data_IF_991263905733
#
_entry.id   IF_991263905733
#
_cell.length_a   1.000
_cell.length_b   1.000
_cell.length_c   1.000
_cell.angle_alpha   90.00
_cell.angle_beta   90.00
_cell.angle_gamma   90.00
#
_symmetry.space_group_name_H-M   'P 1'
#
loop_
_entity.id
_entity.type
_entity.pdbx_description
1 polymer ?
#
# COMPACT_ATOMS: atom_id res chain seq x y z
N UNK A 1 1.66 -10.32 21.77
CA UNK A 1 1.25 -9.68 20.48
C UNK A 1 0.73 -8.66 20.86
N UNK A 2 1.58 -7.40 19.93
CA UNK A 2 1.09 -6.34 20.03
C UNK A 2 0.12 -5.06 20.32
N UNK A 3 -1.16 -5.58 20.22
CA UNK A 3 -2.60 -5.33 20.29
C UNK A 3 -2.50 -4.34 18.96
N UNK A 4 -2.32 -4.46 17.99
CA UNK A 4 -2.38 -3.73 16.55
C UNK A 4 -2.65 -4.92 15.06
N UNK A 5 -2.93 -4.07 14.02
CA UNK A 5 -3.47 -4.74 13.36
C UNK A 5 -2.69 -3.71 12.10
N UNK A 6 -2.51 -4.50 10.34
CA UNK A 6 -1.38 -3.72 9.36
C UNK A 6 -2.77 -2.02 8.96
N UNK A 7 -3.73 -2.17 9.02
CA UNK A 7 -4.56 -1.17 8.94
C UNK A 7 -3.96 -0.03 10.08
N UNK A 8 -4.48 -0.47 11.18
CA UNK A 8 -4.02 0.30 12.42
C UNK A 8 -2.60 1.06 12.47
N UNK A 9 -1.44 -0.18 12.52
CA UNK A 9 0.02 0.81 11.62
C UNK A 9 -0.19 1.81 10.43
N UNK A 10 -1.04 1.68 9.70
CA UNK A 10 -1.32 2.05 8.23
C UNK A 10 -1.84 3.57 8.61
N UNK A 11 -3.07 3.52 9.81
CA UNK A 11 -3.68 5.03 9.78
C UNK A 11 -2.59 5.60 11.25
N UNK A 12 -2.27 5.08 11.62
CA UNK A 12 -1.01 5.98 12.62
C UNK A 12 0.14 6.50 11.63
N UNK A 13 0.70 5.85 10.70
CA UNK A 13 1.57 6.12 9.89
C UNK A 13 1.24 7.35 9.27
N UNK A 14 -0.21 7.03 8.94
CA UNK A 14 -0.82 8.86 8.09
C UNK A 14 -1.05 9.92 8.91
N UNK A 15 -1.23 10.13 10.74
CA UNK A 15 -1.27 10.41 11.45
C UNK A 15 -0.05 11.50 11.69
N UNK A 16 1.19 9.80 11.77
CA UNK A 16 2.41 10.88 12.39
C UNK A 16 3.16 11.69 11.31
N UNK A 17 3.10 11.55 9.97
CA UNK A 17 4.05 11.97 8.70
C UNK A 17 2.62 12.36 8.08
N UNK A 18 1.80 12.69 7.98
CA UNK A 18 0.45 13.71 7.36
C UNK A 18 0.65 13.01 5.54
N UNK A 19 0.67 11.99 5.72
CA UNK A 19 0.60 11.19 3.82
C UNK A 19 -1.30 11.18 3.95
N UNK A 20 -0.88 11.06 2.48
CA UNK A 20 -2.05 10.96 1.68
C UNK A 20 -2.28 9.54 0.90
N UNK A 21 -3.10 9.19 0.43
CA UNK A 21 -3.57 8.06 -0.55
C UNK A 21 -1.97 7.91 -1.48
N UNK A 22 -1.23 8.87 -2.36
CA UNK A 22 -0.58 8.46 -3.36
C UNK A 22 1.42 8.22 -2.42
N UNK A 23 1.53 8.50 -1.03
CA UNK A 23 2.30 8.29 -0.04
C UNK A 23 2.49 6.61 -0.07
N UNK A 24 0.72 6.17 0.50
CA UNK A 24 0.41 4.79 0.92
C UNK A 24 0.31 4.02 -0.22
N UNK A 25 -0.01 4.43 -1.32
CA UNK A 25 0.13 3.69 -2.73
C UNK A 25 2.22 3.57 -2.94
N UNK A 26 2.46 4.23 -2.95
CA UNK A 26 3.79 4.53 -3.05
C UNK A 26 4.67 3.16 -1.83
N UNK A 27 4.57 3.25 -0.42
CA UNK A 27 4.98 2.54 0.04
C UNK A 27 4.44 0.90 0.13
N UNK A 28 2.96 0.63 -0.82
CA UNK A 28 2.62 -0.47 -1.23
C UNK A 28 3.28 -1.15 -2.11
N UNK A 29 3.90 -0.22 -3.29
CA UNK A 29 4.67 -0.60 -4.38
C UNK A 29 5.86 -1.31 -4.10
N UNK A 30 6.01 -0.22 -3.11
CA UNK A 30 7.60 -0.70 -2.62
C UNK A 30 7.86 -2.30 -1.74
N UNK A 31 7.01 -2.44 -0.91
CA UNK A 31 6.50 -3.36 -0.17
C UNK A 31 6.49 -4.53 -1.02
N UNK A 32 5.72 -4.70 -2.35
CA UNK A 32 5.74 -5.66 -3.17
C UNK A 32 7.13 -5.77 -3.79
N UNK A 33 7.60 -4.60 -4.28
CA UNK A 33 8.72 -4.69 -4.98
C UNK A 33 9.91 -5.78 -4.27
N UNK A 34 9.91 -4.97 -3.29
CA UNK A 34 10.46 -6.31 -2.24
C UNK A 34 10.74 -7.63 -1.54
N UNK A 35 8.96 -8.13 -2.30
CA UNK A 35 8.57 -9.21 -1.68
C UNK A 35 8.88 -10.56 -2.40
N UNK A 36 9.43 -11.31 -1.95
CA UNK A 36 10.31 -12.82 -1.98
C UNK A 36 8.81 -13.74 -2.86
N UNK A 37 8.54 -13.12 -3.79
CA UNK A 37 7.89 -13.70 -4.88
C UNK A 37 8.55 -13.81 -6.41
N UNK A 38 8.04 -14.74 -7.09
CA UNK A 38 8.75 -14.68 -8.55
C UNK A 38 8.48 -13.62 -9.14
N UNK A 39 9.24 -12.45 -9.87
CA UNK A 39 9.47 -10.83 -10.48
C UNK A 39 7.61 -10.64 -11.65
N UNK A 40 7.39 -11.78 -12.47
CA UNK A 40 5.96 -11.63 -12.75
C UNK A 40 5.11 -11.32 -12.14
N UNK A 41 5.04 -12.18 -11.23
CA UNK A 41 3.68 -12.30 -10.16
C UNK A 41 4.05 -11.31 -9.53
N UNK A 42 4.94 -10.65 -8.97
CA UNK A 42 5.51 -8.89 -8.29
C UNK A 42 4.30 -7.96 -9.55
N UNK A 43 4.90 -7.58 -10.50
CA UNK A 43 4.42 -7.13 -11.63
C UNK A 43 2.89 -7.12 -12.04
N UNK A 44 2.39 -8.39 -11.86
CA UNK A 44 1.46 -8.60 -11.79
C UNK A 44 0.14 -7.83 -10.48
N UNK A 45 0.46 -8.36 -9.28
CA UNK A 45 -0.06 -7.31 -8.23
C UNK A 45 -0.06 -6.45 -8.11
N UNK A 46 0.99 -5.55 -8.57
CA UNK A 46 1.62 -4.35 -8.49
C UNK A 46 0.68 -3.64 -9.85
N UNK A 47 0.24 -4.30 -10.54
CA UNK A 47 -0.71 -3.44 -11.92
C UNK A 47 -1.59 -3.57 -11.69
N UNK A 48 -1.84 -4.91 -11.29
CA UNK A 48 -3.82 -5.65 -11.57
C UNK A 48 -4.26 -5.16 -10.23
N UNK A 49 -3.67 -5.08 -9.26
CA UNK A 49 -4.46 -5.20 -7.59
C UNK A 49 -4.06 -3.32 -6.99
N UNK A 50 -2.73 -3.25 -7.05
CA UNK A 50 -2.43 -2.40 -6.24
C UNK A 50 -2.68 -1.26 -6.79
N UNK A 51 -1.98 -0.39 -8.01
CA UNK A 51 -2.78 0.51 -8.42
C UNK A 51 -4.06 0.90 -8.89
N UNK A 52 -4.49 -0.21 -9.25
CA UNK A 52 -6.16 -0.25 -9.12
C UNK A 52 -6.96 0.48 -7.90
N UNK A 53 -6.98 -0.72 -6.91
CA UNK A 53 -7.26 -0.30 -5.71
C UNK A 53 -6.99 1.22 -5.35
N UNK A 54 -6.03 1.40 -4.92
CA UNK A 54 -5.75 3.21 -4.85
C UNK A 54 -6.09 3.96 -5.64
N UNK A 55 -6.34 3.80 -6.80
CA UNK A 55 -6.67 4.99 -7.99
C UNK A 55 -8.68 4.81 -7.74
N UNK A 56 -9.13 3.82 -6.85
CA UNK A 56 -10.44 3.81 -6.95
C UNK A 56 -10.50 4.76 -5.56
N UNK A 57 -10.07 4.84 -4.70
CA UNK A 57 -10.40 5.32 -3.48
C UNK A 57 -10.00 6.85 -3.07
N UNK A 58 -8.87 7.11 -4.02
CA UNK A 58 -8.19 8.43 -4.38
C UNK A 58 -9.60 9.09 -5.33
N UNK A 59 -10.08 8.28 -6.18
CA UNK A 59 -11.23 9.11 -7.22
C UNK A 59 -12.15 9.52 -6.55
N UNK A 60 -12.21 9.12 -4.99
CA UNK A 60 -13.41 9.48 -4.39
C UNK A 60 -13.11 10.31 -3.19
N UNK A 61 -12.27 10.81 -2.97
CA UNK A 61 -11.73 12.13 -2.35
C UNK A 61 -11.53 13.07 -2.67
#
# INVERSE_FOLDING_TARGET
MSQTSMSFEMEEAVKAFNWDFAELQRLTINAMKSAFIPYPERLKIIEQVIKPGYAKVSAGS
#
